data_IF_998147242742
#
_entry.id   IF_998147242742
#
_cell.length_a   1.000
_cell.length_b   1.000
_cell.length_c   1.000
_cell.angle_alpha   90.00
_cell.angle_beta   90.00
_cell.angle_gamma   90.00
#
_symmetry.space_group_name_H-M   'P 1'
#
loop_
_entity.id
_entity.type
_entity.pdbx_description
1 polymer ?
#
# COMPACT_ATOMS: atom_id res chain seq x y z
N UNK A 1 2.18 2.99 15.64
CA UNK A 1 2.53 1.71 14.37
C UNK A 1 1.43 1.00 15.34
N UNK A 2 1.67 0.12 16.24
CA UNK A 2 0.63 -0.71 16.84
C UNK A 2 -0.88 -0.26 16.63
N UNK A 3 -0.54 0.72 17.65
CA UNK A 3 -1.88 1.40 17.43
C UNK A 3 -3.11 1.34 16.53
N UNK A 4 -2.24 1.48 14.91
CA UNK A 4 -3.05 1.14 13.45
C UNK A 4 -3.27 0.09 13.52
N UNK A 5 -2.29 -0.79 13.93
CA UNK A 5 -2.06 -2.32 13.84
C UNK A 5 -3.79 -2.95 14.58
N UNK A 6 -3.88 -2.36 15.26
CA UNK A 6 -4.63 -2.83 16.64
C UNK A 6 -6.17 -2.54 16.19
N UNK A 7 -6.49 -1.14 15.13
CA UNK A 7 -7.15 -0.47 14.31
C UNK A 7 -7.44 -1.21 13.10
N UNK A 8 -6.67 -1.50 12.40
CA UNK A 8 -6.69 -2.25 11.29
C UNK A 8 -7.01 -3.68 11.53
N UNK A 9 -6.61 -3.99 12.47
CA UNK A 9 -7.44 -5.49 12.42
C UNK A 9 -8.99 -5.47 13.27
N UNK A 10 -9.25 -4.74 14.05
CA UNK A 10 -10.38 -4.86 14.86
C UNK A 10 -11.71 -3.94 13.64
N UNK A 11 -11.50 -2.74 13.03
CA UNK A 11 -12.28 -1.80 12.66
C UNK A 11 -12.21 -2.11 10.85
N UNK A 12 -10.84 -2.16 10.42
CA UNK A 12 -10.62 -1.69 8.82
C UNK A 12 -10.86 -3.00 8.23
N UNK A 13 -10.43 -4.18 8.75
CA UNK A 13 -10.75 -5.19 7.75
C UNK A 13 -11.55 -5.85 7.78
N UNK A 14 -12.67 -6.19 7.09
CA UNK A 14 -13.46 -7.44 6.81
C UNK A 14 -13.45 -8.96 6.69
N UNK A 15 -11.91 -8.94 6.53
CA UNK A 15 -11.76 -10.49 6.12
C UNK A 15 -11.24 -11.18 7.37
N UNK A 16 -11.19 -12.12 7.47
CA UNK A 16 -10.47 -13.69 8.57
C UNK A 16 -9.35 -13.45 8.40
N UNK A 17 -8.66 -13.16 6.99
CA UNK A 17 -6.78 -13.74 6.95
C UNK A 17 -6.33 -12.23 7.00
N UNK A 18 -5.21 -11.72 7.88
CA UNK A 18 -4.90 -10.39 7.52
C UNK A 18 -4.38 -10.50 6.65
N UNK A 19 -3.71 -9.04 5.92
CA UNK A 19 -2.65 -9.21 5.06
C UNK A 19 -1.44 -8.72 5.62
N UNK A 20 -0.27 -9.09 4.99
CA UNK A 20 0.85 -8.47 4.98
C UNK A 20 0.60 -6.75 4.87
N UNK A 21 1.05 -6.37 5.53
CA UNK A 21 1.25 -5.11 5.65
C UNK A 21 2.54 -4.72 5.82
N UNK A 22 3.16 -3.37 4.91
CA UNK A 22 4.41 -2.66 5.13
C UNK A 22 4.24 -1.06 4.67
N UNK A 23 5.23 -0.43 5.59
CA UNK A 23 5.15 0.79 5.89
C UNK A 23 6.43 1.43 5.35
N UNK A 24 6.91 2.70 4.93
CA UNK A 24 7.99 3.11 4.72
C UNK A 24 8.48 4.18 5.82
N UNK A 25 9.63 3.69 6.60
CA UNK A 25 9.93 3.69 7.33
C UNK A 25 10.72 5.95 7.39
N UNK A 26 10.84 6.24 6.70
CA UNK A 26 11.54 7.91 6.05
C UNK A 26 9.90 8.41 6.04
N UNK A 27 9.13 8.05 5.70
CA UNK A 27 7.72 8.41 6.13
C UNK A 27 7.13 9.12 7.51
N UNK A 28 7.86 8.42 8.44
CA UNK A 28 7.85 8.87 9.83
C UNK A 28 8.94 10.15 9.93
N UNK A 29 9.89 10.35 9.75
CA UNK A 29 11.35 10.90 10.03
C UNK A 29 10.83 12.48 10.15
N UNK A 30 11.15 12.79 11.00
CA UNK A 30 10.32 14.10 11.87
C UNK A 30 11.79 15.04 10.92
N UNK A 31 13.03 14.75 10.33
CA UNK A 31 13.99 15.67 9.89
C UNK A 31 13.46 15.95 8.48
N UNK A 32 13.41 17.02 8.28
CA UNK A 32 12.88 17.33 6.72
C UNK A 32 13.47 16.83 5.57
N UNK A 33 15.11 16.83 5.73
CA UNK A 33 16.06 16.21 4.58
C UNK A 33 15.93 15.11 4.43
N UNK A 34 15.53 13.99 5.03
CA UNK A 34 15.10 12.51 5.04
C UNK A 34 13.81 12.07 5.06
N UNK A 35 12.81 13.19 5.38
CA UNK A 35 11.85 12.70 4.89
C UNK A 35 11.44 12.39 3.45
N UNK A 36 10.21 11.48 2.97
CA UNK A 36 10.36 11.03 2.04
C UNK A 36 8.92 9.80 2.25
N UNK A 37 7.98 10.08 0.98
CA UNK A 37 6.71 9.15 0.93
C UNK A 37 6.92 8.35 -0.02
N UNK A 38 6.34 7.45 0.04
CA UNK A 38 5.52 6.12 -1.47
C UNK A 38 4.31 7.10 -1.21
N UNK A 39 4.40 7.88 -2.28
CA UNK A 39 2.93 8.68 -2.88
C UNK A 39 2.06 8.39 -4.15
N UNK A 40 2.65 6.71 -4.98
CA UNK A 40 2.00 6.37 -6.14
C UNK A 40 0.89 5.62 -5.26
N UNK A 41 -0.59 5.63 -5.56
CA UNK A 41 -1.76 4.52 -5.11
C UNK A 41 -1.94 3.75 -6.52
N UNK A 42 -2.00 2.17 -5.94
CA UNK A 42 -2.12 1.44 -7.49
C UNK A 42 -2.49 0.03 -6.27
N UNK A 43 -3.50 -0.77 -7.41
CA UNK A 43 -4.18 -2.16 -6.97
C UNK A 43 -3.56 -2.85 -8.31
N UNK A 44 -2.79 -4.29 -7.83
CA UNK A 44 -2.44 -4.90 -8.64
C UNK A 44 -3.22 -6.23 -8.17
N UNK A 45 -3.76 -6.74 -9.42
CA UNK A 45 -4.77 -7.80 -9.18
C UNK A 45 -4.38 -9.19 -9.95
N UNK A 46 -4.06 -10.32 -9.36
CA UNK A 46 -3.68 -11.67 -9.61
C UNK A 46 -2.30 -11.99 -10.74
N UNK A 47 -1.34 -10.34 -10.30
CA UNK A 47 -0.23 -10.61 -11.39
C UNK A 47 -1.18 -10.35 -13.14
N UNK A 48 -2.37 -9.68 -13.42
CA UNK A 48 -3.07 -9.51 -14.60
C UNK A 48 -3.44 -8.17 -14.87
N UNK A 49 -3.61 -7.51 -13.93
CA UNK A 49 -4.43 -6.17 -14.01
C UNK A 49 -3.62 -5.44 -12.51
N UNK A 50 -3.71 -3.48 -13.80
CA UNK A 50 -3.34 -2.70 -12.66
C UNK A 50 -4.33 -1.75 -12.51
N UNK A 51 -4.65 -1.16 -11.48
CA UNK A 51 -4.97 0.37 -11.74
C UNK A 51 -4.20 1.53 -10.97
N UNK A 52 -4.03 2.58 -11.35
CA UNK A 52 -3.16 3.23 -11.81
C UNK A 52 -3.70 4.56 -11.40
N UNK A 53 -3.85 5.33 -9.57
CA UNK A 53 -4.71 6.77 -9.83
C UNK A 53 -4.18 7.51 -9.17
N UNK A 54 -4.57 8.66 -8.99
CA UNK A 54 -4.66 9.88 -8.14
C UNK A 54 -4.99 9.65 -6.86
N UNK A 55 -6.38 8.79 -7.00
CA UNK A 55 -6.89 8.56 -5.58
C UNK A 55 -5.86 8.53 -4.22
N UNK A 56 -6.46 8.71 -3.14
CA UNK A 56 -6.34 8.09 -1.96
C UNK A 56 -7.02 7.57 -1.52
N UNK A 57 -7.11 5.78 -0.99
CA UNK A 57 -8.52 5.03 -0.29
C UNK A 57 -9.03 5.53 0.71
N UNK A 58 -9.57 6.77 0.67
CA UNK A 58 -10.53 7.79 1.30
C UNK A 58 -11.90 7.79 1.05
N UNK A 59 -12.80 8.34 2.01
CA UNK A 59 -14.05 9.14 1.73
C UNK A 59 -13.81 10.38 0.78
N UNK A 60 -13.33 11.14 1.37
CA UNK A 60 -13.05 12.03 0.66
C UNK A 60 -12.45 11.87 -1.21
N UNK A 61 -11.82 10.89 -1.33
CA UNK A 61 -11.22 11.06 -2.91
C UNK A 61 -12.40 10.28 -3.46
N UNK A 62 -13.19 9.37 -2.99
CA UNK A 62 -13.91 8.50 -3.67
C UNK A 62 -15.64 9.48 -3.99
N UNK A 63 -15.91 10.30 -2.89
CA UNK A 63 -17.39 11.19 -2.65
C UNK A 63 -16.91 12.23 -3.12
N UNK A 64 -16.05 12.96 -3.09
CA UNK A 64 -16.07 14.45 -2.49
C UNK A 64 -14.77 15.11 -4.00
N UNK A 65 -13.28 15.00 -4.00
CA UNK A 65 -12.70 15.16 -5.19
C UNK A 65 -12.83 14.55 -6.61
N UNK A 66 -11.89 15.23 -7.23
CA UNK A 66 -12.01 14.80 -8.72
C UNK A 66 -10.72 14.14 -9.01
N UNK A 67 -10.51 12.94 -9.41
CA UNK A 67 -9.30 12.22 -9.36
C UNK A 67 -9.27 11.07 -10.79
N UNK A 68 -8.33 11.21 -11.25
CA UNK A 68 -7.92 10.61 -12.03
C UNK A 68 -7.55 9.53 -12.22
N UNK A 69 -7.46 8.05 -13.15
CA UNK A 69 -6.87 6.76 -12.84
C UNK A 69 -7.36 6.05 -14.20
N UNK A 70 -6.53 4.65 -14.41
CA UNK A 70 -6.90 3.95 -15.25
C UNK A 70 -6.31 2.69 -14.87
N UNK A 71 -7.19 1.97 -15.84
CA UNK A 71 -7.42 0.04 -15.57
C UNK A 71 -6.33 -0.54 -16.92
N UNK A 72 -5.09 -1.03 -16.29
CA UNK A 72 -4.27 -1.63 -17.44
C UNK A 72 -4.42 -3.00 -17.41
N UNK A 73 -4.74 -3.94 -18.11
CA UNK A 73 -5.15 -4.97 -18.44
C UNK A 73 -3.57 -5.55 -19.32
N UNK A 74 -2.38 -5.75 -18.42
CA UNK A 74 -1.21 -6.12 -18.82
C UNK A 74 -0.57 -7.01 -17.67
N UNK A 75 -0.68 -8.43 -18.13
CA UNK A 75 0.01 -8.88 -17.14
C UNK A 75 1.88 -8.89 -17.24
N UNK A 76 2.77 -8.63 -17.82
CA UNK A 76 3.61 -7.56 -17.66
C UNK A 76 3.75 -6.48 -16.63
N UNK A 77 3.21 -5.33 -17.06
CA UNK A 77 3.21 -4.44 -16.12
C UNK A 77 2.80 -4.75 -15.03
N UNK A 78 1.90 -5.95 -14.80
CA UNK A 78 1.19 -6.25 -12.94
C UNK A 78 2.50 -6.65 -12.33
N UNK A 79 2.94 -7.50 -13.06
CA UNK A 79 4.28 -8.36 -12.42
C UNK A 79 5.45 -7.43 -11.97
N UNK A 80 6.00 -6.21 -13.14
CA UNK A 80 7.20 -5.38 -13.16
C UNK A 80 6.35 -4.61 -11.62
N UNK A 81 5.66 -4.03 -11.61
CA UNK A 81 4.91 -2.87 -10.37
C UNK A 81 4.82 -3.54 -8.74
N UNK A 82 4.59 -5.47 -9.25
CA UNK A 82 4.46 -6.35 -8.07
C UNK A 82 6.04 -6.41 -7.45
N UNK A 83 6.67 -6.35 -8.69
CA UNK A 83 8.22 -7.16 -8.42
C UNK A 83 9.17 -6.06 -7.73
N UNK A 84 8.77 -4.65 -8.26
CA UNK A 84 9.28 -3.40 -7.45
C UNK A 84 8.67 -3.07 -5.82
N UNK A 85 7.17 -3.65 -5.83
CA UNK A 85 7.12 -3.59 -3.96
C UNK A 85 7.85 -4.99 -3.43
N UNK A 86 8.17 -5.90 -4.47
CA UNK A 86 8.96 -7.06 -3.39
C UNK A 86 10.00 -6.84 -2.92
N UNK A 87 10.95 -5.71 -4.56
CA UNK A 87 12.21 -5.96 -4.02
C UNK A 87 12.01 -4.22 -2.91
N UNK A 88 11.69 -3.47 -2.85
CA UNK A 88 11.44 -2.30 -1.50
C UNK A 88 11.29 -2.97 -0.60
N UNK A 89 10.37 -4.43 -0.14
CA UNK A 89 10.64 -4.98 0.53
C UNK A 89 11.84 -5.86 1.46
N UNK A 90 11.89 -6.67 0.04
CA UNK A 90 13.64 -7.39 0.36
C UNK A 90 15.24 -6.54 0.50
N UNK A 91 14.82 -4.98 0.04
CA UNK A 91 16.22 -4.18 0.49
C UNK A 91 15.78 -3.51 2.10
N UNK A 92 14.46 -4.25 2.62
CA UNK A 92 14.09 -3.67 4.28
C UNK A 92 13.66 -1.77 3.73
N UNK A 93 14.21 -1.33 2.57
CA UNK A 93 12.91 -0.26 2.26
C UNK A 93 11.62 -0.06 3.13
N UNK A 94 10.81 -0.92 2.80
CA UNK A 94 9.80 -1.12 2.81
C UNK A 94 9.89 -2.10 4.27
N UNK A 95 9.03 -1.88 5.40
CA UNK A 95 9.35 -2.77 6.74
C UNK A 95 8.04 -2.96 7.12
N UNK A 96 7.59 -4.70 7.56
CA UNK A 96 6.50 -4.91 7.87
C UNK A 96 5.90 -4.32 9.12
N UNK A 97 4.45 -3.85 9.04
CA UNK A 97 4.10 -2.92 10.32
C UNK A 97 3.86 -4.23 11.02
N UNK A 98 4.45 -4.27 12.75
CA UNK A 98 4.40 -5.05 13.59
C UNK A 98 3.02 -5.10 14.36
N UNK A 99 3.14 -6.52 14.19
CA UNK A 99 1.51 -6.91 14.71
C UNK A 99 0.47 -7.00 13.42
N UNK A 100 1.08 -6.97 12.18
CA UNK A 100 -0.13 -7.41 10.99
C UNK A 100 0.84 -8.17 9.71
N UNK A 101 1.25 -9.48 10.97
CA UNK A 101 1.71 -10.46 9.65
C UNK A 101 0.82 -11.60 9.14
N UNK A 102 0.86 -11.41 8.11
CA UNK A 102 -0.04 -12.86 7.30
C UNK A 102 -0.27 -13.81 8.09
N UNK A 103 -0.73 -14.67 9.16
CA UNK A 103 -1.00 -15.87 9.70
C UNK A 103 -0.87 -16.78 8.69
N UNK A 104 0.06 -17.84 8.62
CA UNK A 104 -0.53 -19.11 7.90
C UNK A 104 -1.46 -19.92 8.22
#
# INVERSE_FOLDING_TARGET
MREFADTFQHDLWPGKRLPETFYYPRSLATEGKTRACLHAKCIVIDDRRTLITSANFTEAAHKRNIEAGTVITDGHLARALKAQFDTLVDQAALQPVPGLHGQN
#
